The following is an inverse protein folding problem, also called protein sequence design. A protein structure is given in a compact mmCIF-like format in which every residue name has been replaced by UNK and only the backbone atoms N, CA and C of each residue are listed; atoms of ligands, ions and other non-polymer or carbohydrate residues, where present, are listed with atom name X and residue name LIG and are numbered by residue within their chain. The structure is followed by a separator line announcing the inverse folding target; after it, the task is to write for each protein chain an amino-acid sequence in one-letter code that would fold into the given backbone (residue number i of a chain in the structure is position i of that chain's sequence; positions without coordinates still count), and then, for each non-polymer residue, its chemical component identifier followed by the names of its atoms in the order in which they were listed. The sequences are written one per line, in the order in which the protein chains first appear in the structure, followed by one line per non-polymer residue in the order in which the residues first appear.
data_IF_545287114672
#
_entry.id   IF_545287114672
#
_cell.length_a   1.000
_cell.length_b   1.000
_cell.length_c   1.000
_cell.angle_alpha   90.00
_cell.angle_beta   90.00
_cell.angle_gamma   90.00
#
_symmetry.space_group_name_H-M   'P 1'
#
loop_
_entity.id
_entity.type
_entity.pdbx_description
1 polymer ?
#
# COMPACT_ATOMS: atom_id res chain seq x y z
N UNK A 1 18.41 -15.67 0.58
CA UNK A 1 17.70 -17.33 0.84
C UNK A 1 17.07 -17.18 -0.97
N UNK A 2 16.75 -16.14 -1.49
CA UNK A 2 16.00 -16.23 -2.96
C UNK A 2 14.61 -15.33 -3.02
N UNK A 3 14.08 -15.01 -1.92
CA UNK A 3 12.39 -14.32 -1.69
C UNK A 3 12.92 -13.23 -2.67
N UNK A 4 13.26 -12.20 -2.92
CA UNK A 4 13.10 -11.23 -3.42
C UNK A 4 12.85 -11.66 -5.17
N UNK A 5 14.19 -12.14 -5.49
CA UNK A 5 14.14 -12.79 -7.09
C UNK A 5 12.78 -14.15 -7.42
N UNK A 6 12.25 -14.43 -6.60
CA UNK A 6 11.33 -15.41 -6.34
C UNK A 6 10.04 -14.53 -6.79
N UNK A 7 9.81 -13.67 -6.00
CA UNK A 7 8.60 -12.30 -6.05
C UNK A 7 8.85 -12.09 -7.26
N UNK A 8 10.02 -11.35 -7.89
CA UNK A 8 10.15 -10.76 -9.12
C UNK A 8 9.89 -11.65 -10.10
N UNK A 9 10.37 -13.15 -10.12
CA UNK A 9 10.10 -13.81 -11.47
C UNK A 9 8.40 -14.31 -11.40
N UNK A 10 8.04 -14.08 -9.66
CA UNK A 10 6.56 -14.14 -10.47
C UNK A 10 5.79 -13.33 -11.11
N UNK A 11 5.80 -11.81 -10.50
CA UNK A 11 5.71 -10.84 -11.24
C UNK A 11 5.76 -11.01 -12.44
N UNK A 12 7.01 -11.03 -12.73
CA UNK A 12 7.25 -11.10 -14.49
C UNK A 12 6.72 -12.35 -15.16
N UNK A 13 6.17 -13.12 -14.58
CA UNK A 13 5.85 -14.52 -14.99
C UNK A 13 4.12 -14.05 -15.21
N UNK A 14 3.68 -13.06 -14.63
CA UNK A 14 2.68 -12.19 -14.80
C UNK A 14 2.81 -11.44 -15.90
N UNK A 15 3.47 -10.44 -15.46
CA UNK A 15 3.62 -9.45 -17.21
C UNK A 15 4.18 -10.14 -18.08
N UNK A 16 4.41 -11.20 -18.42
CA UNK A 16 5.06 -11.47 -19.60
C UNK A 16 3.03 -12.54 -20.11
N UNK A 17 2.15 -12.53 -19.56
CA UNK A 17 1.18 -13.32 -19.38
C UNK A 17 -0.10 -12.87 -19.64
N UNK A 18 -0.22 -11.44 -19.24
CA UNK A 18 -1.47 -10.50 -18.75
C UNK A 18 -1.37 -8.91 -19.17
N UNK A 19 -2.23 -8.27 -19.63
CA UNK A 19 -2.69 -7.02 -19.95
C UNK A 19 -2.68 -6.28 -18.72
N UNK A 20 -2.63 -4.67 -18.38
CA UNK A 20 -3.65 -4.17 -17.42
C UNK A 20 -4.98 -4.63 -17.04
N UNK A 21 -5.84 -4.79 -18.47
CA UNK A 21 -7.12 -5.14 -18.47
C UNK A 21 -7.29 -6.52 -17.61
N UNK A 22 -6.74 -7.36 -17.98
CA UNK A 22 -6.42 -8.89 -17.10
C UNK A 22 -6.04 -8.67 -15.57
N UNK A 23 -5.00 -7.90 -15.40
CA UNK A 23 -4.36 -7.92 -13.87
C UNK A 23 -3.91 -6.78 -13.87
N UNK A 24 -4.30 -6.03 -12.48
CA UNK A 24 -4.06 -5.04 -11.70
C UNK A 24 -3.33 -5.50 -10.45
N UNK A 25 -1.79 -4.43 -10.08
CA UNK A 25 -0.88 -4.79 -9.11
C UNK A 25 -1.63 -3.40 -8.00
N UNK A 26 -1.66 -4.22 -6.72
CA UNK A 26 -1.37 -2.88 -5.51
C UNK A 26 0.01 -4.02 -4.73
N UNK A 27 1.05 -2.85 -4.69
CA UNK A 27 2.52 -3.12 -4.46
C UNK A 27 2.70 -2.67 -3.04
N UNK A 28 3.18 -2.82 -2.10
CA UNK A 28 3.74 -2.62 -0.72
C UNK A 28 4.41 -2.87 -0.07
N UNK A 29 5.27 -1.89 -0.47
CA UNK A 29 7.35 -2.49 -0.40
C UNK A 29 7.42 -0.86 0.80
N UNK A 30 7.16 -1.70 2.06
CA UNK A 30 8.22 -0.63 3.63
C UNK A 30 9.19 -0.62 3.24
N UNK A 31 10.00 -1.52 2.74
CA UNK A 31 11.58 -0.78 2.63
C UNK A 31 12.43 -0.04 1.55
N UNK A 32 11.43 0.02 0.24
CA UNK A 32 11.45 0.67 -0.94
C UNK A 32 12.81 0.32 -1.73
N UNK A 33 13.10 -1.14 -1.61
CA UNK A 33 14.40 -1.94 -2.17
C UNK A 33 13.31 -2.96 -3.02
N UNK A 34 12.74 -3.61 -3.10
CA UNK A 34 12.12 -4.89 -3.87
C UNK A 34 10.79 -4.30 -5.28
N UNK A 35 10.06 -3.80 -4.56
CA UNK A 35 8.87 -3.75 -5.43
C UNK A 35 8.86 -2.23 -6.05
N UNK A 36 9.57 -0.97 -5.11
CA UNK A 36 9.47 0.07 -5.88
C UNK A 36 10.14 0.32 -7.38
N UNK A 37 11.41 -0.91 -7.73
CA UNK A 37 11.64 -1.08 -9.32
C UNK A 37 9.93 -0.70 -10.42
N UNK A 38 9.45 -1.15 -10.14
CA UNK A 38 7.68 -0.79 -10.49
C UNK A 38 7.21 -0.28 -10.79
N UNK A 39 7.40 1.03 -10.02
CA UNK A 39 7.01 2.30 -10.02
C UNK A 39 6.20 2.55 -11.36
N UNK A 40 5.03 3.06 -11.85
CA UNK A 40 4.56 3.42 -12.78
C UNK A 40 4.47 2.74 -14.05
N UNK A 41 4.61 1.09 -13.43
CA UNK A 41 3.85 0.65 -14.68
C UNK A 41 2.38 0.10 -15.21
N UNK A 42 1.96 0.01 -16.44
CA UNK A 42 0.73 0.22 -16.56
C UNK A 42 -0.25 -0.18 -15.61
N UNK A 43 -0.12 -1.67 -15.18
CA UNK A 43 -0.73 -2.78 -13.91
C UNK A 43 -0.73 -1.73 -12.72
N UNK A 44 -0.39 -0.62 -12.09
CA UNK A 44 -0.08 -0.49 -10.47
C UNK A 44 -1.74 0.30 -10.59
N UNK A 45 -2.46 -0.20 -9.77
CA UNK A 45 -3.78 0.56 -9.18
C UNK A 45 -3.19 1.97 -8.43
N UNK A 46 -2.26 1.67 -7.50
CA UNK A 46 -1.55 2.81 -6.87
C UNK A 46 0.01 2.85 -6.73
N UNK A 47 0.54 4.26 -6.97
CA UNK A 47 1.96 4.08 -6.49
C UNK A 47 2.45 3.24 -5.64
N UNK A 48 3.60 2.68 -5.76
CA UNK A 48 4.11 1.65 -4.64
C UNK A 48 4.10 1.99 -3.26
N UNK A 49 3.25 1.84 -2.41
CA UNK A 49 3.02 2.25 -0.76
C UNK A 49 4.00 1.92 -0.16
N UNK A 50 4.99 2.49 0.68
CA UNK A 50 6.24 2.48 1.16
C UNK A 50 5.54 2.85 2.75
N UNK A 51 4.69 3.60 2.81
CA UNK A 51 4.23 3.37 4.55
C UNK A 51 3.56 2.71 5.00
N UNK A 52 3.99 2.15 6.23
CA UNK A 52 2.98 0.91 7.08
C UNK A 52 1.24 1.85 7.25
N UNK A 53 1.83 2.45 7.93
CA UNK A 53 0.05 3.20 7.76
C UNK A 53 -0.98 3.22 6.46
N UNK A 54 -0.31 3.80 5.32
CA UNK A 54 -0.93 3.80 4.12
C UNK A 54 -0.79 2.40 3.57
N UNK A 55 -0.51 1.52 3.75
CA UNK A 55 -0.45 -0.07 3.52
C UNK A 55 -1.81 -1.03 4.10
N UNK A 56 -1.90 -0.33 5.61
CA UNK A 56 -2.89 -0.89 6.10
C UNK A 56 -4.14 -0.66 5.57
N UNK A 57 -4.46 0.96 5.35
CA UNK A 57 -5.57 1.23 3.93
C UNK A 57 -5.59 1.05 3.24
N UNK A 58 -4.39 0.60 2.34
CA UNK A 58 -4.54 0.17 1.08
C UNK A 58 -5.36 -1.51 1.40
N UNK A 59 -4.89 -2.12 2.22
CA UNK A 59 -5.74 -3.37 2.67
C UNK A 59 -6.44 -3.47 2.96
N UNK A 60 -7.35 -2.07 3.44
CA UNK A 60 -9.09 -1.93 4.12
C UNK A 60 -9.74 -1.58 2.50
N UNK A 61 -8.80 -1.03 1.63
CA UNK A 61 -9.49 -0.36 0.21
C UNK A 61 -9.65 -2.15 -0.34
N UNK A 62 -8.84 -2.86 -0.27
CA UNK A 62 -8.70 -4.16 -1.32
C UNK A 62 -9.79 -4.36 -0.40
N UNK A 63 -10.39 -4.83 0.99
CA UNK A 63 -11.88 -5.26 1.50
C UNK A 63 -13.10 -4.68 0.99
N UNK A 64 -13.31 -3.19 0.73
CA UNK A 64 -13.94 -2.88 0.13
C UNK A 64 -13.86 -3.19 -1.53
N UNK A 65 -13.43 -2.87 -1.63
CA UNK A 65 -13.56 -3.70 -3.49
C UNK A 65 -13.86 -5.32 -3.50
N UNK A 66 -13.08 -6.09 -2.99
CA UNK A 66 -13.99 -7.30 -2.39
C UNK A 66 -15.26 -7.18 -1.99
N UNK A 67 -15.69 -6.33 -1.15
CA UNK A 67 -17.36 -6.80 -0.79
C UNK A 67 -18.15 -5.32 -1.97
N UNK A 68 -17.52 -5.08 -2.69
CA UNK A 68 -17.90 -4.09 -3.84
C UNK A 68 -18.24 -5.04 -4.85
N UNK A 69 -17.25 -6.26 -5.48
CA UNK A 69 -17.09 -7.29 -6.34
C UNK A 69 -18.45 -7.78 -6.05
N UNK A 70 -18.24 -8.60 -4.67
CA UNK A 70 -19.50 -9.40 -4.40
C UNK A 70 -20.90 -9.35 -4.87
N UNK A 71 -21.39 -7.84 -4.56
CA UNK A 71 -22.29 -7.03 -5.21
C UNK A 71 -22.52 -7.34 -6.20
N UNK A 72 -21.64 -7.15 -7.32
CA UNK A 72 -21.89 -6.83 -9.04
C UNK A 72 -21.93 -8.69 -9.06
N UNK A 73 -21.39 -9.46 -8.40
CA UNK A 73 -21.59 -10.45 -8.88
C UNK A 73 -23.34 -11.35 -8.13
N UNK A 74 -23.93 -10.79 -7.21
CA UNK A 74 -25.09 -10.92 -7.13
C UNK A 74 -26.32 -10.26 -7.48
N UNK A 75 -25.71 -9.13 -8.19
CA UNK A 75 -26.39 -8.49 -9.30
C UNK A 75 -26.79 -8.90 -10.66
N UNK A 76 -25.43 -9.58 -10.94
CA UNK A 76 -25.51 -10.35 -11.97
C UNK A 76 -25.68 -11.54 -12.13
N UNK A 77 -26.23 -12.18 -10.58
CA UNK A 77 -26.42 -13.75 -9.87
C UNK A 77 -25.52 -14.86 -10.20
N UNK A 78 -24.19 -14.12 -10.46
CA UNK A 78 -23.10 -15.20 -10.79
C UNK A 78 -22.38 -15.84 -9.71
N UNK A 79 -21.76 -17.22 -9.87
CA UNK A 79 -21.54 -17.35 -8.61
C UNK A 79 -19.68 -16.63 -8.40
N UNK A 80 -18.95 -16.42 -8.97
CA UNK A 80 -18.18 -16.13 -9.26
C UNK A 80 -16.97 -14.80 -9.97
N UNK A 81 -16.10 -14.23 -9.95
CA UNK A 81 -15.21 -13.38 -10.95
C UNK A 81 -15.26 -14.08 -12.55
N UNK A 82 -15.04 -15.16 -12.84
CA UNK A 82 -14.82 -15.43 -13.96
C UNK A 82 -16.09 -15.69 -15.02
N UNK A 83 -16.71 -16.08 -14.32
CA UNK A 83 -18.50 -16.35 -14.48
C UNK A 83 -18.88 -15.11 -14.57
N UNK A 84 -18.13 -13.74 -14.32
CA UNK A 84 -18.76 -12.44 -14.27
C UNK A 84 -18.45 -11.97 -15.54
N UNK A 85 -17.35 -12.05 -15.83
CA UNK A 85 -16.63 -11.24 -16.74
C UNK A 85 -16.89 -12.07 -18.07
N UNK A 86 -17.85 -13.15 -18.15
CA UNK A 86 -18.06 -13.67 -19.23
C UNK A 86 -19.93 -13.22 -19.58
N UNK A 87 -20.34 -12.49 -18.87
CA UNK A 87 -21.41 -11.99 -18.61
C UNK A 87 -21.66 -10.65 -18.58
N UNK A 88 -20.67 -9.83 -18.09
CA UNK A 88 -20.42 -8.17 -18.23
C UNK A 88 -19.98 -7.64 -19.21
N UNK A 89 -20.46 -6.58 -19.73
CA UNK A 89 -20.31 -5.52 -20.71
C UNK A 89 -18.91 -4.72 -20.54
N UNK A 90 -18.46 -4.19 -19.08
CA UNK A 90 -17.27 -4.33 -18.29
C UNK A 90 -16.71 -5.31 -17.40
N UNK A 91 -15.58 -6.04 -18.27
CA UNK A 91 -14.90 -6.80 -17.84
C UNK A 91 -13.93 -6.28 -16.40
N UNK A 92 -13.99 -6.80 -14.84
CA UNK A 92 -13.09 -6.72 -14.33
C UNK A 92 -11.60 -7.01 -14.18
N UNK A 93 -10.33 -6.96 -13.58
CA UNK A 93 -9.34 -7.04 -13.96
C UNK A 93 -9.33 -7.99 -12.62
N UNK A 94 -8.45 -8.94 -12.90
CA UNK A 94 -7.69 -9.74 -11.22
C UNK A 94 -6.90 -8.75 -10.50
N UNK A 95 -6.99 -8.43 -9.23
CA UNK A 95 -6.49 -7.84 -8.46
C UNK A 95 -5.21 -8.55 -8.04
N UNK A 96 -4.25 -8.44 -7.92
CA UNK A 96 -2.68 -9.21 -6.68
C UNK A 96 -2.23 -8.02 -5.99
N UNK A 97 -2.43 -8.17 -4.96
CA UNK A 97 -1.87 -7.64 -3.90
C UNK A 97 -0.45 -7.85 -3.38
N UNK A 98 0.89 -7.57 -3.27
CA UNK A 98 1.98 -8.05 -3.08
C UNK A 98 2.61 -7.14 -1.52
N UNK A 99 2.34 -7.73 -0.90
CA UNK A 99 3.33 -7.14 0.15
C UNK A 99 4.60 -7.92 0.50
N UNK A 100 5.81 -7.48 0.14
CA UNK A 100 7.36 -7.80 0.46
C UNK A 100 7.92 -8.13 2.21
N UNK A 101 7.33 -6.90 3.13
CA UNK A 101 8.22 -7.27 4.08
C UNK A 101 6.63 -7.51 4.74
N UNK A 102 5.42 -8.16 5.26
CA UNK A 102 4.60 -8.51 5.89
C UNK A 102 5.23 -7.99 7.91
N UNK A 103 6.23 -8.36 8.37
CA UNK A 103 7.00 -7.96 9.54
C UNK A 103 6.78 -6.67 10.03
N UNK A 104 6.87 -5.18 9.11
CA UNK A 104 7.08 -4.33 8.86
C UNK A 104 5.58 -3.61 9.14
N UNK A 105 4.83 -4.16 8.60
CA UNK A 105 3.01 -3.72 8.74
C UNK A 105 2.44 -4.20 10.22
N UNK A 106 3.07 -5.15 10.47
CA UNK A 106 2.99 -6.30 12.00
C UNK A 106 3.28 -5.36 12.68
N UNK A 107 4.43 -4.90 13.19
CA UNK A 107 4.68 -3.42 13.92
C UNK A 107 4.20 -2.40 14.46
N UNK A 108 3.76 -2.18 12.97
CA UNK A 108 2.93 -0.91 13.20
C UNK A 108 1.35 -1.00 13.15
N UNK A 109 0.83 -1.82 12.64
CA UNK A 109 -0.52 -1.51 12.83
C UNK A 109 -1.18 -3.07 12.57
N UNK A 110 -0.56 -4.15 13.50
CA UNK A 110 -0.80 -5.40 13.65
C UNK A 110 -2.10 -5.78 13.32
N UNK A 111 -3.56 -5.03 14.59
CA UNK A 111 -4.70 -5.59 14.33
C UNK A 111 -5.36 -5.38 13.18
N UNK A 112 -5.17 -4.13 12.56
CA UNK A 112 -6.13 -3.50 11.30
C UNK A 112 -5.17 -4.66 10.10
N UNK A 113 -3.58 -4.86 9.99
CA UNK A 113 -3.13 -5.41 8.73
C UNK A 113 -3.71 -6.93 9.26
N UNK A 114 -3.19 -7.43 10.04
CA UNK A 114 -4.07 -9.21 10.47
C UNK A 114 -5.53 -9.06 10.40
N UNK A 115 -6.53 -7.98 10.47
CA UNK A 115 -8.34 -8.09 9.71
C UNK A 115 -8.53 -8.33 8.39
N UNK A 116 -7.71 -7.31 8.11
CA UNK A 116 -7.60 -7.20 6.26
C UNK A 116 -7.28 -8.41 5.71
N UNK A 117 -6.48 -8.91 6.18
CA UNK A 117 -5.15 -9.90 5.61
C UNK A 117 -6.42 -11.13 5.72
N UNK A 118 -6.72 -11.23 6.81
CA UNK A 118 -7.48 -12.60 7.27
C UNK A 118 -8.88 -12.44 6.33
N UNK A 119 -9.21 -11.24 6.03
CA UNK A 119 -10.69 -10.97 5.60
C UNK A 119 -10.42 -11.26 3.82
N UNK A 120 -9.52 -10.80 3.45
CA UNK A 120 -8.81 -10.95 2.12
C UNK A 120 -9.23 -12.24 1.59
N UNK A 121 -8.36 -12.80 2.90
CA UNK A 121 -7.50 -14.51 2.40
C UNK A 121 -8.66 -15.53 2.83
N UNK A 122 -10.03 -14.95 3.25
CA UNK A 122 -11.39 -15.74 3.48
C UNK A 122 -11.80 -15.85 2.43
N UNK A 123 -12.25 -14.66 1.42
CA UNK A 123 -13.49 -14.41 0.92
C UNK A 123 -12.81 -14.08 -0.57
N UNK A 124 -11.72 -13.38 -0.85
CA UNK A 124 -11.40 -12.25 -2.10
C UNK A 124 -11.15 -13.50 -2.97
N UNK A 125 -11.07 -14.91 -3.15
CA UNK A 125 -11.17 -15.70 -4.11
C UNK A 125 -12.06 -15.92 -5.29
N UNK A 126 -13.72 -15.24 -5.17
CA UNK A 126 -14.38 -15.35 -5.98
C UNK A 126 -14.47 -14.26 -6.22
N UNK A 127 -13.94 -13.66 -5.54
CA UNK A 127 -13.83 -11.57 -6.42
C UNK A 127 -12.85 -11.48 -7.27
N UNK A 128 -11.15 -12.29 -7.28
CA UNK A 128 -10.99 -12.22 -8.35
C UNK A 128 -9.44 -11.30 -7.52
N UNK A 129 -9.25 -11.17 -6.45
CA UNK A 129 -8.25 -11.04 -5.55
C UNK A 129 -7.79 -11.60 -4.84
N UNK A 130 -6.03 -11.78 -5.31
CA UNK A 130 -5.25 -12.73 -4.72
C UNK A 130 -3.87 -11.66 -3.78
N UNK A 131 -3.47 -12.80 -2.80
CA UNK A 131 -2.67 -12.10 -1.99
C UNK A 131 -1.39 -12.76 -1.84
N UNK A 132 -0.16 -12.43 -1.95
CA UNK A 132 1.37 -12.46 -1.87
C UNK A 132 1.61 -11.99 -0.70
N UNK A 133 1.80 -12.52 0.43
CA UNK A 133 2.78 -12.02 1.50
C UNK A 133 4.25 -12.94 1.66
N UNK A 134 4.93 -11.48 1.64
CA UNK A 134 6.43 -12.63 2.02
C UNK A 134 6.99 -11.57 2.96
N UNK A 135 8.56 -12.33 3.54
CA UNK A 135 8.71 -12.07 5.37
C UNK A 135 9.92 -12.85 5.08
N UNK A 136 11.36 -11.67 5.31
CA UNK A 136 12.36 -12.60 6.19
C UNK A 136 12.28 -12.84 7.58
N UNK A 137 11.37 -12.13 8.76
CA UNK A 137 11.15 -12.90 10.14
C UNK A 137 9.92 -13.92 10.07
N UNK A 138 9.96 -15.26 9.98
CA UNK A 138 9.53 -16.22 9.97
C UNK A 138 8.91 -16.50 11.75
N UNK A 139 8.97 -15.27 12.49
CA UNK A 139 8.27 -15.67 13.62
C UNK A 139 6.85 -15.83 13.99
N UNK A 140 6.06 -16.19 14.95
CA UNK A 140 4.96 -16.29 14.92
C UNK A 140 4.11 -15.34 15.31
N UNK A 141 4.68 -14.38 16.06
CA UNK A 141 4.35 -12.92 15.71
C UNK A 141 3.85 -12.40 14.61
N UNK A 142 4.51 -12.81 12.78
CA UNK A 142 4.22 -12.23 12.45
C UNK A 142 3.43 -12.98 11.39
N UNK A 143 4.02 -14.71 11.31
CA UNK A 143 3.20 -15.66 10.92
C UNK A 143 2.25 -16.22 11.66
N UNK A 144 0.97 -15.52 12.63
CA UNK A 144 -0.14 -15.99 13.48
C UNK A 144 -0.70 -16.95 13.05
N UNK A 145 -1.72 -17.68 14.22
CA UNK A 145 -2.61 -18.82 13.56
C UNK A 145 -3.39 -18.49 12.27
N UNK A 146 -4.04 -17.30 12.75
CA UNK A 146 -4.91 -16.53 12.11
C UNK A 146 -4.61 -16.35 10.46
N UNK A 147 -3.82 -15.71 10.38
CA UNK A 147 -2.35 -15.66 8.91
C UNK A 147 -2.18 -17.30 8.28
N UNK A 148 -1.81 -18.56 9.07
CA UNK A 148 -1.90 -19.36 8.61
C UNK A 148 -2.83 -20.26 8.37
N UNK A 149 -3.77 -20.36 8.86
CA UNK A 149 -5.39 -21.02 8.64
C UNK A 149 -6.00 -20.54 7.14
N UNK A 150 -5.43 -19.18 6.95
CA UNK A 150 -5.80 -18.79 5.56
C UNK A 150 -5.05 -18.64 4.60
N UNK A 151 -3.89 -18.81 4.40
CA UNK A 151 -2.98 -19.05 3.86
C UNK A 151 -2.30 -20.55 3.23
N UNK A 152 -2.87 -21.71 3.04
CA UNK A 152 -3.22 -22.97 2.78
C UNK A 152 -1.55 -23.14 1.54
N UNK A 153 -1.14 -22.61 0.84
CA UNK A 153 -0.29 -22.40 -0.07
C UNK A 153 1.07 -21.49 0.18
N UNK A 154 2.29 -22.25 0.42
CA UNK A 154 3.19 -21.50 1.63
C UNK A 154 4.35 -21.93 0.51
N UNK A 155 5.53 -21.32 0.24
CA UNK A 155 6.91 -21.43 0.09
C UNK A 155 7.76 -20.68 0.84
N UNK A 156 8.90 -22.06 1.04
CA UNK A 156 10.00 -21.40 2.56
C UNK A 156 11.25 -21.86 1.57
N UNK A 157 12.05 -20.56 1.49
CA UNK A 157 13.48 -20.37 0.94
C UNK A 157 14.50 -21.16 2.30
N UNK A 158 15.49 -20.75 2.14
CA UNK A 158 16.46 -21.21 3.53
C UNK A 158 16.38 -19.83 4.34
N UNK A 159 15.96 -20.82 5.86
CA UNK A 159 16.06 -19.85 7.11
C UNK A 159 16.86 -20.61 7.72
N UNK A 160 16.94 -20.15 9.10
CA UNK A 160 18.97 -20.24 9.97
C UNK A 160 18.25 -21.67 10.90
N UNK A 161 16.85 -21.28 10.87
CA UNK A 161 16.69 -22.86 11.98
C UNK A 161 15.51 -23.19 11.95
N UNK A 162 15.08 -24.44 11.96
CA UNK A 162 14.20 -25.57 11.97
C UNK A 162 12.55 -24.79 13.14
N UNK A 163 13.13 -24.30 14.03
CA UNK A 163 11.73 -23.38 14.25
C UNK A 163 11.30 -22.38 13.32
N UNK A 164 12.20 -21.58 12.60
CA UNK A 164 11.76 -20.80 11.49
C UNK A 164 11.04 -21.64 10.10
N UNK A 165 11.63 -22.72 10.05
CA UNK A 165 10.79 -24.21 8.94
C UNK A 165 9.66 -24.12 9.48
N UNK A 166 9.31 -24.49 10.83
CA UNK A 166 7.86 -25.25 11.20
C UNK A 166 7.06 -23.50 10.88
N UNK A 167 7.57 -22.55 11.49
CA UNK A 167 6.50 -21.32 11.58
C UNK A 167 5.70 -21.47 9.68
N UNK A 168 6.81 -21.56 9.06
CA UNK A 168 6.05 -21.40 7.31
C UNK A 168 5.57 -22.54 7.12
N UNK A 169 6.04 -23.44 7.43
CA UNK A 169 5.68 -24.99 6.64
C UNK A 169 4.87 -25.88 7.71
N UNK A 170 4.71 -25.72 9.01
CA UNK A 170 4.50 -26.49 9.70
C UNK A 170 5.41 -27.98 10.06
N UNK A 171 6.59 -27.72 9.47
CA UNK A 171 6.94 -29.15 9.23
C UNK A 171 8.78 -28.60 8.93
N UNK A 172 9.81 -29.02 9.46
CA UNK A 172 11.38 -29.20 9.29
C UNK A 172 11.70 -29.17 7.56
N UNK A 173 12.52 -28.42 7.48
CA UNK A 173 13.64 -29.31 6.00
C UNK A 173 14.00 -27.93 5.16
N UNK A 174 13.51 -26.51 5.62
CA UNK A 174 14.19 -25.26 5.05
C UNK A 174 15.13 -24.33 5.53
N UNK A 175 15.66 -25.40 6.83
CA UNK A 175 17.13 -25.16 7.57
C UNK A 175 18.05 -25.49 6.52
N UNK A 176 17.70 -26.53 6.08
CA UNK A 176 18.37 -27.64 5.37
C UNK A 176 18.57 -27.42 3.54
N UNK A 177 17.95 -25.97 3.24
CA UNK A 177 17.99 -25.87 1.91
C UNK A 177 19.30 -24.85 1.54
N UNK A 178 19.84 -24.90 0.66
CA UNK A 178 21.39 -24.38 0.12
C UNK A 178 21.15 -22.92 -0.34
N UNK A 179 20.04 -22.05 -0.13
CA UNK A 179 20.14 -21.08 -0.60
C UNK A 179 19.82 -20.52 -1.94
N UNK A 180 20.10 -19.55 -2.51
CA UNK A 180 20.01 -19.05 -3.61
C UNK A 180 18.71 -19.15 -4.47
N UNK A 181 17.84 -19.09 -4.07
CA UNK A 181 16.65 -19.90 -4.68
C UNK A 181 15.93 -20.97 -4.67
N UNK A 182 16.97 -22.05 -4.01
CA UNK A 182 16.02 -23.64 -3.01
C UNK A 182 15.23 -23.09 -2.76
N UNK A 183 13.74 -23.55 -2.47
CA UNK A 183 12.90 -23.84 -1.80
C UNK A 183 11.79 -25.09 -1.82
N UNK A 184 11.03 -24.74 -0.52
CA UNK A 184 10.12 -25.79 -0.52
C UNK A 184 9.02 -24.74 -0.83
N UNK A 185 8.02 -25.87 -1.54
CA UNK A 185 6.98 -25.32 -1.87
C UNK A 185 5.49 -26.76 -1.37
N UNK A 186 4.93 -25.92 -0.93
CA UNK A 186 3.49 -26.78 -0.15
C UNK A 186 2.67 -26.07 -0.64
N UNK A 187 2.05 -27.05 -1.49
CA UNK A 187 0.79 -26.76 -2.17
C UNK A 187 -0.78 -26.67 -1.41
N UNK A 188 -2.09 -26.43 -1.63
CA UNK A 188 -2.98 -26.23 -0.52
C UNK A 188 -3.18 -27.15 -0.77
N UNK A 189 -4.20 -28.21 0.70
CA UNK A 189 -5.01 -29.05 0.83
C UNK A 189 -4.15 -30.30 1.42
N UNK A 190 -2.72 -30.26 1.24
CA UNK A 190 -1.84 -31.13 1.27
C UNK A 190 -1.13 -31.21 2.45
N UNK A 191 -0.02 -31.78 3.10
CA UNK A 191 0.90 -31.56 3.83
C UNK A 191 2.00 -32.16 2.71
N UNK A 192 1.99 -32.12 1.67
CA UNK A 192 3.25 -32.91 0.59
C UNK A 192 4.16 -31.91 0.34
N UNK A 193 5.41 -31.59 0.48
CA UNK A 193 6.32 -30.60 0.28
C UNK A 193 7.08 -30.94 -0.96
N UNK A 194 7.34 -30.18 -1.90
CA UNK A 194 8.10 -30.53 -3.10
C UNK A 194 9.15 -29.84 -2.89
N UNK A 195 10.65 -29.89 -3.00
CA UNK A 195 12.02 -29.31 -2.90
C UNK A 195 11.73 -28.49 -4.84
N UNK A 196 11.50 -27.39 -4.83
CA UNK A 196 11.83 -26.63 -6.28
C UNK A 196 13.13 -25.73 -6.20
N UNK A 197 14.07 -25.65 -7.37
CA UNK A 197 15.07 -24.61 -7.36
C UNK A 197 14.13 -23.60 -8.01
N UNK A 198 14.08 -22.36 -7.94
CA UNK A 198 13.85 -21.51 -8.05
C UNK A 198 14.30 -20.56 -9.36
N UNK A 199 13.19 -19.90 -10.36
CA UNK A 199 13.96 -19.14 -11.50
C UNK A 199 14.46 -17.95 -11.19
N UNK A 200 16.14 -17.81 -11.62
CA UNK A 200 16.53 -16.91 -11.33
C UNK A 200 16.09 -15.46 -12.63
N UNK A 201 15.61 -14.14 -12.22
CA UNK A 201 15.90 -13.40 -13.06
C UNK A 201 16.94 -12.38 -12.15
N UNK A 202 17.45 -11.24 -12.94
CA UNK A 202 18.08 -10.18 -12.98
C UNK A 202 17.52 -8.96 -12.47
N UNK A 203 18.36 -8.12 -11.88
CA UNK A 203 17.64 -6.80 -11.71
C UNK A 203 18.00 -6.01 -12.97
N UNK A 204 18.54 -6.13 -13.89
CA UNK A 204 18.38 -6.11 -15.66
C UNK A 204 17.38 -6.12 -16.12
N UNK A 205 16.99 -7.71 -15.87
CA UNK A 205 16.23 -7.94 -16.91
C UNK A 205 14.67 -7.50 -16.08
N UNK A 206 14.89 -6.96 -15.03
CA UNK A 206 13.82 -6.31 -14.19
C UNK A 206 13.56 -5.21 -14.96
N UNK A 207 14.12 -4.11 -14.58
CA UNK A 207 14.35 -3.21 -15.44
C UNK A 207 14.02 -2.84 -17.01
N UNK A 208 14.87 -3.83 -17.77
CA UNK A 208 13.97 -3.96 -19.04
C UNK A 208 13.09 -3.77 -19.11
N UNK A 209 12.45 -5.62 -18.66
CA UNK A 209 10.65 -5.70 -18.58
C UNK A 209 9.77 -3.90 -18.01
N UNK A 210 10.26 -3.65 -17.18
CA UNK A 210 9.63 -2.16 -16.70
C UNK A 210 10.06 -1.24 -17.36
N UNK A 211 10.76 -1.07 -18.11
CA UNK A 211 11.09 0.27 -19.35
C UNK A 211 10.49 -0.15 -20.52
N UNK A 212 10.31 -1.39 -20.60
CA UNK A 212 9.21 -2.08 -21.85
C UNK A 212 7.75 -1.88 -21.98
N UNK A 213 7.50 -2.30 -20.29
CA UNK A 213 5.75 -1.80 -20.28
C UNK A 213 5.38 -0.47 -20.07
N UNK A 214 6.54 0.41 -20.02
CA UNK A 214 6.20 1.98 -19.30
C UNK A 214 5.95 2.88 -21.07
N UNK A 215 6.39 1.49 -22.03
CA UNK A 215 6.73 2.12 -23.50
C UNK A 215 5.07 2.03 -23.91
N UNK A 216 4.54 0.94 -23.49
CA UNK A 216 3.26 0.10 -23.61
C UNK A 216 2.01 1.65 -23.60
N UNK A 217 1.90 2.27 -22.20
CA UNK A 217 1.24 2.89 -21.52
C UNK A 217 1.72 3.33 -20.28
N UNK A 218 0.79 4.28 -19.70
CA UNK A 218 1.41 5.11 -18.39
C UNK A 218 0.07 4.28 -17.36
N UNK A 219 0.69 4.49 -16.25
CA UNK A 219 0.12 4.14 -14.94
C UNK A 219 -1.30 5.12 -14.80
N UNK A 220 -2.33 4.56 -14.68
CA UNK A 220 -3.66 5.03 -14.31
C UNK A 220 -3.95 4.49 -12.95
N UNK A 221 -3.74 5.43 -12.21
CA UNK A 221 -3.94 4.99 -11.00
C UNK A 221 -5.92 5.31 -10.65
N UNK A 222 -6.04 3.92 -9.84
CA UNK A 222 -7.66 4.22 -9.67
C UNK A 222 -7.72 5.06 -8.09
N UNK A 223 -8.85 6.24 -8.88
CA UNK A 223 -8.99 7.35 -7.78
C UNK A 223 -9.48 7.16 -6.35
N UNK A 224 -9.74 5.91 -6.14
CA UNK A 224 -11.29 4.93 -5.60
C UNK A 224 -10.08 4.63 -3.81
N UNK A 225 -8.63 4.21 -4.77
CA UNK A 225 -7.71 3.71 -3.86
C UNK A 225 -7.05 4.96 -3.44
N UNK A 226 -6.25 5.96 -4.49
CA UNK A 226 -5.78 7.39 -3.68
C UNK A 226 -6.59 8.27 -3.05
N UNK A 227 -7.70 8.25 -3.25
CA UNK A 227 -8.40 8.97 -2.05
C UNK A 227 -8.43 7.92 -0.43
N UNK A 228 -8.82 6.33 -0.59
CA UNK A 228 -8.81 5.85 0.25
C UNK A 228 -7.62 5.79 1.15
N UNK A 229 -6.16 5.64 0.31
CA UNK A 229 -5.02 5.65 0.87
C UNK A 229 -4.73 7.29 1.37
N UNK A 230 -4.97 7.74 0.97
CA UNK A 230 -4.26 9.70 1.31
C UNK A 230 -5.48 10.13 2.15
N UNK A 231 -7.14 10.33 2.50
CA UNK A 231 -7.98 10.78 2.57
C UNK A 231 -7.80 10.64 4.25
N UNK A 232 -7.76 9.40 4.49
CA UNK A 232 -7.74 8.96 5.85
C UNK A 232 -6.27 9.19 6.38
N UNK A 233 -4.97 10.09 5.82
CA UNK A 233 -4.23 10.34 6.13
C UNK A 233 -4.09 11.33 6.92
N UNK A 234 -4.68 12.37 6.33
CA UNK A 234 -5.25 13.79 7.06
C UNK A 234 -5.82 13.58 8.68
N UNK A 235 -6.96 12.14 8.74
CA UNK A 235 -7.53 11.80 9.97
C UNK A 235 -6.67 11.15 10.96
N UNK A 236 -5.64 9.95 10.34
CA UNK A 236 -4.65 9.53 11.59
C UNK A 236 -3.89 10.27 11.73
N UNK A 237 -3.49 11.81 11.29
CA UNK A 237 -2.21 12.82 11.92
C UNK A 237 -3.20 13.55 12.80
N UNK A 238 -4.31 13.49 12.73
CA UNK A 238 -4.81 14.62 13.65
C UNK A 238 -5.80 13.89 14.93
N UNK A 239 -4.96 14.33 15.83
CA UNK A 239 -5.47 14.73 17.31
C UNK A 239 -5.91 15.82 16.89
N UNK A 240 -7.37 15.87 16.33
CA UNK A 240 -7.60 17.45 16.65
C UNK A 240 -9.05 17.45 16.19
N UNK A 241 -10.00 17.45 17.06
CA UNK A 241 -11.49 17.91 16.44
C UNK A 241 -11.09 19.49 16.06
N UNK A 242 -12.34 19.88 14.88
CA UNK A 242 -12.52 21.02 14.34
C UNK A 242 -11.48 21.54 13.31
N UNK A 243 -11.86 21.71 12.20
CA UNK A 243 -11.13 22.77 10.79
C UNK A 243 -10.81 23.73 10.94
N UNK A 244 -10.48 23.99 12.50
CA UNK A 244 -9.54 25.28 13.36
C UNK A 244 -8.75 25.13 13.84
N UNK A 245 -7.68 25.72 13.15
CA UNK A 245 -6.12 25.24 14.20
C UNK A 245 -6.37 26.05 15.95
N UNK A 246 -6.34 25.24 17.16
CA UNK A 246 -6.18 26.32 18.46
C UNK A 246 -5.47 27.26 18.40
N UNK A 247 -4.35 27.75 16.95
CA UNK A 247 -4.07 28.91 17.49
C UNK A 247 -4.24 29.54 16.20
N UNK A 248 -4.97 29.53 15.22
CA UNK A 248 -4.96 30.01 14.22
C UNK A 248 -5.94 32.02 14.51
N UNK A 249 -6.97 31.75 15.50
CA UNK A 249 -6.73 33.66 16.10
C UNK A 249 -5.35 34.34 16.76
N UNK A 250 -4.39 33.34 17.08
CA UNK A 250 -3.17 33.64 17.57
C UNK A 250 -2.47 34.33 16.50
N UNK A 251 -2.77 33.21 15.65
CA UNK A 251 -1.57 33.38 14.19
C UNK A 251 -2.66 34.50 13.71
N UNK A 252 -3.71 34.54 13.13
CA UNK A 252 -4.32 35.78 12.37
C UNK A 252 -3.70 37.53 13.64
N UNK A 253 -4.47 37.18 15.22
CA UNK A 253 -3.96 38.52 15.53
C UNK A 253 -2.32 38.82 15.68
N UNK A 254 -1.60 37.86 15.26
CA UNK A 254 -0.05 38.29 15.38
C UNK A 254 0.01 38.78 13.74
N UNK A 255 -0.64 38.24 12.38
CA UNK A 255 -0.17 38.77 11.20
C UNK A 255 -0.89 39.82 11.28
N UNK A 256 -1.90 40.30 11.09
CA UNK A 256 -2.86 41.70 11.52
C UNK A 256 -1.46 42.76 12.27
N UNK A 257 -1.08 42.10 13.17
CA UNK A 257 -0.20 43.36 13.64
C UNK A 257 0.81 43.44 13.06
N UNK A 258 1.56 42.19 12.75
CA UNK A 258 2.79 42.61 11.75
C UNK A 258 2.88 43.17 10.59
N UNK A 259 1.63 43.40 10.25
CA UNK A 259 0.98 43.45 8.35
C UNK A 259 1.36 43.07 7.65
N UNK A 260 2.19 41.67 7.82
CA UNK A 260 3.17 40.67 6.83
C UNK A 260 2.76 39.48 7.35
N UNK A 261 2.54 38.58 6.34
CA UNK A 261 2.39 36.89 6.60
C UNK A 261 3.41 36.06 6.05
N UNK A 262 4.14 35.18 6.59
CA UNK A 262 4.85 33.83 6.05
C UNK A 262 5.08 33.18 6.68
N UNK A 263 5.34 31.84 6.12
CA UNK A 263 4.90 30.11 6.78
C UNK A 263 5.74 30.27 7.88
N UNK A 264 7.19 30.78 7.56
CA UNK A 264 8.66 30.86 8.40
C UNK A 264 8.52 31.66 9.87
N UNK A 265 7.78 32.87 9.08
CA UNK A 265 7.07 34.16 10.58
C UNK A 265 5.93 33.22 11.53
N UNK A 266 4.90 32.27 11.24
CA UNK A 266 3.94 31.41 12.07
C UNK A 266 4.76 30.56 12.52
N UNK A 267 5.48 29.86 11.76
CA UNK A 267 6.94 28.54 12.22
C UNK A 267 7.17 29.07 13.82
N UNK A 268 7.70 30.35 13.53
CA UNK A 268 9.10 31.20 14.48
C UNK A 268 7.66 31.32 15.94
N UNK A 269 6.89 32.02 15.71
CA UNK A 269 6.22 32.93 16.53
C UNK A 269 4.89 31.32 17.48
N UNK A 270 4.65 30.84 16.53
CA UNK A 270 3.70 29.55 16.75
C UNK A 270 4.53 28.26 17.72
N UNK A 271 5.70 27.76 17.28
CA UNK A 271 6.70 26.85 17.32
C UNK A 271 6.29 25.41 16.91
N UNK A 272 5.55 25.72 15.15
CA UNK A 272 4.66 24.89 14.82
C UNK A 272 5.77 24.80 13.82
N UNK A 273 5.56 23.30 12.91
CA UNK A 273 6.02 22.56 12.02
C UNK A 273 5.20 23.36 10.42
N UNK A 274 6.02 22.94 9.72
CA UNK A 274 6.03 23.95 7.96
C UNK A 274 4.81 23.67 7.47
N UNK A 275 4.46 21.93 7.62
CA UNK A 275 3.02 22.02 7.21
C UNK A 275 1.85 22.79 7.89
N UNK A 276 1.62 22.56 9.26
CA UNK A 276 0.90 23.31 10.10
C UNK A 276 0.82 24.91 9.72
N UNK A 277 1.85 24.96 9.60
CA UNK A 277 2.20 26.87 9.40
C UNK A 277 1.51 27.08 7.94
N UNK A 278 1.85 26.44 6.70
CA UNK A 278 1.22 26.44 5.22
C UNK A 278 -0.14 26.54 5.28
N UNK A 279 -0.92 25.43 6.03
CA UNK A 279 -2.19 25.97 6.23
C UNK A 279 -2.71 26.90 6.88
N UNK A 280 -2.57 27.00 7.86
CA UNK A 280 -2.80 28.50 8.08
C UNK A 280 -2.81 29.85 7.48
N UNK A 281 -1.91 29.74 7.22
CA UNK A 281 -1.39 30.62 6.08
C UNK A 281 -2.35 30.87 4.44
N UNK A 282 -2.94 29.49 4.27
CA UNK A 282 -4.12 29.02 3.31
C UNK A 282 -5.57 29.31 3.41
N UNK A 283 -5.05 28.86 5.01
CA UNK A 283 -6.82 29.15 5.95
C UNK A 283 -6.99 31.05 5.29
N UNK A 284 -5.91 31.94 6.20
CA UNK A 284 -6.18 33.05 6.04
C UNK A 284 -5.98 34.04 4.63
N UNK A 285 -5.79 32.90 3.26
CA UNK A 285 -5.58 33.49 2.06
C UNK A 285 -7.41 33.37 2.04
N UNK A 286 -7.87 31.89 1.87
CA UNK A 286 -9.29 31.74 1.72
C UNK A 286 -10.69 32.61 2.33
N UNK A 287 -9.70 33.01 4.04
CA UNK A 287 -10.50 33.69 4.45
C UNK A 287 -10.88 35.35 4.07
N UNK A 288 -10.12 35.59 3.05
CA UNK A 288 -8.97 37.10 2.54
C UNK A 288 -9.19 38.13 3.84
N UNK A 289 -8.31 37.10 5.04
CA UNK A 289 -7.15 37.90 5.79
C UNK A 289 -5.48 38.43 4.91
N UNK A 290 -4.96 37.13 4.39
CA UNK A 290 -4.04 37.94 3.73
C UNK A 290 -3.86 37.81 2.22
N UNK A 291 -3.77 38.23 1.20
CA UNK A 291 -3.52 38.19 -0.09
C UNK A 291 -2.84 37.09 -0.98
N UNK A 292 -2.88 36.93 -2.03
CA UNK A 292 -2.29 36.00 -2.75
C UNK A 292 -0.61 35.98 -2.42
N UNK A 293 -0.15 34.85 -2.97
CA UNK A 293 1.14 34.26 -2.67
C UNK A 293 1.82 35.01 -4.44
N UNK A 294 3.08 36.02 -3.64
CA UNK A 294 3.90 36.69 -4.57
C UNK A 294 5.48 36.28 -4.35
N UNK A 295 5.56 34.76 -5.22
CA UNK A 295 6.75 34.31 -5.07
C UNK A 295 7.54 34.32 -3.64
N UNK A 296 8.60 34.43 -3.28
CA UNK A 296 9.00 34.14 -2.25
C UNK A 296 8.78 35.39 -1.17
N UNK A 297 8.23 36.42 -1.37
CA UNK A 297 8.14 37.46 -0.72
C UNK A 297 7.16 36.86 0.63
N UNK A 298 6.73 37.98 1.71
CA UNK A 298 5.49 37.85 3.01
C UNK A 298 4.65 38.31 1.84
N UNK A 299 3.46 37.44 2.27
CA UNK A 299 1.81 38.14 2.30
C UNK A 299 1.22 39.71 2.46
N UNK A 300 0.84 39.78 1.82
CA UNK A 300 0.50 41.65 2.51
C UNK A 300 -0.76 41.24 3.19
N UNK A 301 -0.92 41.93 4.07
CA UNK A 301 -2.45 41.74 5.42
C UNK A 301 -3.67 42.66 4.77
N UNK A 302 -4.83 41.74 4.31
CA UNK A 302 -5.90 43.03 3.86
C UNK A 302 -6.69 42.93 5.16
N UNK A 303 -6.99 42.42 5.85
CA UNK A 303 -7.57 42.75 7.35
C UNK A 303 -6.97 43.83 7.60
N UNK A 304 -7.92 44.78 7.78
CA UNK A 304 -7.83 46.12 8.52
C UNK A 304 -7.95 45.79 10.53
N UNK A 305 -7.22 46.22 11.27
CA UNK A 305 -7.62 46.61 12.44
C UNK A 305 -8.69 46.73 13.40
N UNK A 306 -9.72 46.08 12.95
CA UNK A 306 -11.00 45.97 14.13
C UNK A 306 -11.25 44.50 14.38
N UNK A 307 -10.64 43.36 15.39
CA UNK A 307 -10.97 41.94 16.01
C UNK A 307 -10.98 42.05 17.40
N UNK A 308 -12.04 43.27 18.18
CA UNK A 308 -12.93 42.89 18.64
C UNK A 308 -13.95 42.19 19.05
#
# INVERSE_FOLDING_TARGET
AGKSVAINSIIASILFNATPEDVRFLMIDPKRIELSGYEGIPHLLHPVVVEPKLASRALIWAVREMERRYRMLEEARVKGFDSYNEVAEEKLPYIVIIVDELADLMMVASKDVEGAIARLAQMARAAGIHLILATQRPSVDVLTGLIKANFPTRISFKVSSKVDSRTIIDGSGAEHLLGMGDMLYMPPGTSTIKRVHGAYISEQETAELVTFLKKQGEAIYDDSVLEQVEEEGQLAGEGGEDDYDDRYDEAVAFVCDAGQASISMIQRRLRIGYNRAARIIEMMEKEGIVGPADGAKPREVLARKSYE
#
